data_IF_000764918193
#
_entry.id   IF_000764918193
#
_cell.length_a   1.000
_cell.length_b   1.000
_cell.length_c   1.000
_cell.angle_alpha   90.00
_cell.angle_beta   90.00
_cell.angle_gamma   90.00
#
_symmetry.space_group_name_H-M   'P 1'
#
loop_
_entity.id
_entity.type
_entity.pdbx_description
1 polymer ?
#
# COMPACT_ATOMS: atom_id res chain seq x y z
N UNK A 1 -44.15 -10.09 28.63
CA UNK A 1 -43.81 -10.37 27.64
C UNK A 1 -43.12 -9.34 26.93
N UNK A 2 -41.40 -9.05 27.30
CA UNK A 2 -41.14 -8.22 26.40
C UNK A 2 -40.45 -8.88 24.80
N UNK A 3 -41.14 -8.25 24.49
CA UNK A 3 -39.96 -8.62 22.82
C UNK A 3 -38.87 -7.67 22.53
N UNK A 4 -37.62 -8.56 22.92
CA UNK A 4 -36.19 -7.89 22.13
C UNK A 4 -36.55 -7.93 20.89
N UNK A 5 -36.89 -6.52 20.60
CA UNK A 5 -36.59 -6.02 19.26
C UNK A 5 -34.68 -6.69 19.01
N UNK A 6 -34.50 -6.94 17.67
CA UNK A 6 -32.76 -7.52 17.29
C UNK A 6 -32.73 -6.28 16.77
N UNK A 7 -31.86 -5.61 17.55
CA UNK A 7 -31.39 -4.17 17.16
C UNK A 7 -30.17 -4.66 15.93
N UNK A 8 -30.86 -4.91 14.81
CA UNK A 8 -29.73 -4.73 13.38
C UNK A 8 -28.93 -3.59 13.49
N UNK A 9 -28.19 -3.47 14.12
CA UNK A 9 -27.54 -2.43 14.31
C UNK A 9 -26.44 -2.25 13.09
N UNK A 10 -27.13 -1.21 11.96
CA UNK A 10 -26.43 -0.92 10.59
C UNK A 10 -24.93 -1.54 10.57
N UNK A 11 -24.58 -2.35 10.06
CA UNK A 11 -23.01 -2.98 10.03
C UNK A 11 -22.97 -2.30 8.40
N UNK A 12 -22.40 -1.11 8.59
CA UNK A 12 -21.78 -0.86 7.42
C UNK A 12 -19.86 -1.10 6.65
N UNK A 13 -20.66 -2.64 6.24
CA UNK A 13 -19.69 -3.09 5.58
C UNK A 13 -18.94 -2.26 4.67
N UNK A 14 -17.61 -2.13 4.75
CA UNK A 14 -16.86 -1.66 3.82
C UNK A 14 -16.00 -2.69 3.11
N UNK A 15 -16.76 -2.74 1.49
CA UNK A 15 -15.76 -3.58 1.07
C UNK A 15 -15.39 -3.25 -0.12
N UNK A 16 -14.53 -3.80 -1.17
CA UNK A 16 -14.02 -3.21 -2.60
C UNK A 16 -13.80 -4.01 -3.15
N UNK A 17 -14.57 -4.27 -4.49
CA UNK A 17 -13.55 -5.95 -5.43
C UNK A 17 -12.55 -4.95 -6.29
N UNK A 18 -11.35 -5.18 -5.60
CA UNK A 18 -10.19 -4.51 -5.96
C UNK A 18 -8.66 -5.62 -6.71
N UNK A 19 -8.95 -5.43 -8.32
CA UNK A 19 -7.57 -6.10 -8.90
C UNK A 19 -6.70 -5.66 -8.43
N UNK A 20 -5.55 -6.68 -7.17
CA UNK A 20 -4.24 -5.75 -7.16
C UNK A 20 -3.06 -6.90 -8.29
N UNK A 21 -2.37 -5.95 -9.20
CA UNK A 21 -1.56 -7.04 -10.02
C UNK A 21 -0.66 -7.90 -8.74
N UNK A 22 -0.14 -9.01 -10.00
CA UNK A 22 0.64 -9.78 -9.53
C UNK A 22 2.45 -9.29 -9.25
N UNK A 23 2.37 -8.78 -8.43
CA UNK A 23 3.62 -7.76 -8.21
C UNK A 23 4.21 -7.76 -6.70
N UNK A 24 5.07 -8.30 -6.38
CA UNK A 24 5.54 -8.04 -4.61
C UNK A 24 5.30 -6.84 -4.02
N UNK A 25 5.72 -5.50 -5.29
CA UNK A 25 5.52 -4.13 -4.30
C UNK A 25 3.80 -4.09 -4.76
N UNK A 26 3.24 -4.17 -5.84
CA UNK A 26 1.87 -3.99 -5.96
C UNK A 26 1.38 -4.71 -4.22
N UNK A 27 1.40 -5.30 -4.29
CA UNK A 27 0.79 -6.28 -3.25
C UNK A 27 1.11 -5.68 -1.66
N UNK A 28 2.51 -5.37 -1.47
CA UNK A 28 2.52 -4.30 -0.04
C UNK A 28 2.23 -3.08 -0.10
N UNK A 29 2.06 -2.43 -1.44
CA UNK A 29 1.24 -0.75 -1.68
C UNK A 29 0.03 -1.07 -1.47
N UNK A 30 -0.58 -2.30 -1.06
CA UNK A 30 -2.11 -2.72 -1.29
C UNK A 30 -1.91 -2.79 0.26
N UNK A 31 -1.62 -3.97 0.94
CA UNK A 31 -1.40 -3.84 1.99
C UNK A 31 -1.10 -2.52 3.06
N UNK A 32 -0.77 -1.81 2.82
CA UNK A 32 -0.12 -0.42 3.79
C UNK A 32 -1.72 0.40 3.40
N UNK A 33 -1.74 0.56 1.80
CA UNK A 33 -3.27 1.55 1.74
C UNK A 33 -4.40 0.85 2.75
N UNK A 34 -4.59 -0.88 3.16
CA UNK A 34 -5.44 -1.31 3.91
C UNK A 34 -5.21 -1.17 5.02
N UNK A 35 -3.97 -0.55 5.70
CA UNK A 35 -3.46 -0.35 7.10
C UNK A 35 -3.44 0.77 7.07
N UNK A 36 -3.30 1.79 6.39
CA UNK A 36 -3.47 3.87 6.27
C UNK A 36 -4.76 3.90 6.51
N UNK A 37 -6.10 2.82 5.79
CA UNK A 37 -7.40 3.28 6.04
C UNK A 37 -8.25 2.73 7.22
N UNK A 38 -7.30 1.70 8.28
CA UNK A 38 -7.70 0.90 9.16
C UNK A 38 -7.22 2.28 10.23
N UNK A 39 -5.99 3.11 10.31
CA UNK A 39 -5.57 4.17 11.19
C UNK A 39 -5.73 5.41 10.87
N UNK A 40 -6.65 6.00 9.95
CA UNK A 40 -7.07 7.25 9.28
C UNK A 40 -5.57 7.89 8.82
N UNK A 41 -4.68 7.42 8.06
CA UNK A 41 -2.96 8.47 8.01
C UNK A 41 -3.73 9.07 7.04
N UNK A 42 -3.62 10.08 6.71
CA UNK A 42 -4.42 10.98 5.79
C UNK A 42 -3.69 10.63 4.59
N UNK A 43 -3.94 11.36 3.37
CA UNK A 43 -3.62 10.80 2.35
C UNK A 43 -2.58 12.24 2.02
N UNK A 44 -2.84 13.62 2.25
CA UNK A 44 -2.47 14.73 2.51
C UNK A 44 -0.83 14.79 1.93
N UNK A 45 -0.13 13.70 2.80
CA UNK A 45 1.12 13.36 2.62
C UNK A 45 1.52 12.73 1.24
N UNK A 46 2.15 13.72 -0.12
CA UNK A 46 2.42 13.19 -1.11
C UNK A 46 2.96 12.02 -1.21
N UNK A 47 3.98 11.83 -0.55
CA UNK A 47 4.27 10.30 -0.54
C UNK A 47 3.93 9.34 -0.13
N UNK A 48 3.40 9.02 1.17
CA UNK A 48 2.23 8.32 1.45
C UNK A 48 0.97 8.28 0.63
N UNK A 49 0.54 8.69 -0.45
CA UNK A 49 -0.56 8.98 -1.43
C UNK A 49 0.47 8.05 -2.10
N UNK A 50 1.39 8.27 -2.77
CA UNK A 50 2.56 7.61 -3.66
C UNK A 50 2.70 6.28 -3.23
N UNK A 51 2.98 5.45 -2.43
CA UNK A 51 2.57 4.35 -1.61
C UNK A 51 1.89 3.72 -1.93
N UNK A 52 0.75 3.98 -1.73
CA UNK A 52 -0.67 3.58 -1.68
C UNK A 52 -1.23 3.20 -2.69
N UNK A 53 -0.53 4.04 -3.87
CA UNK A 53 -0.80 3.95 -5.57
C UNK A 53 -0.60 2.14 -6.23
N UNK A 54 -0.92 1.69 -5.33
CA UNK A 54 -0.30 -0.17 -6.23
C UNK A 54 -1.01 -0.41 -7.90
N UNK A 55 -1.99 0.62 -8.14
CA UNK A 55 -1.98 0.46 -9.72
C UNK A 55 -0.69 1.20 -10.61
N UNK A 56 -0.03 1.94 -9.88
CA UNK A 56 1.41 2.46 -10.39
C UNK A 56 2.37 2.23 -9.76
N UNK A 57 2.37 1.02 -8.84
CA UNK A 57 3.49 0.15 -8.73
C UNK A 57 4.69 0.47 -9.40
N UNK A 58 4.69 0.63 -10.89
CA UNK A 58 6.29 0.57 -11.39
C UNK A 58 6.62 2.05 -11.35
N UNK A 59 5.65 2.72 -11.31
CA UNK A 59 6.49 4.68 -10.83
C UNK A 59 7.34 4.73 -9.86
N UNK A 60 7.11 3.68 -8.61
CA UNK A 60 7.99 3.55 -7.55
C UNK A 60 9.64 3.87 -7.74
N UNK A 61 10.62 4.22 -7.87
CA UNK A 61 11.95 4.51 -7.80
C UNK A 61 12.26 3.14 -6.46
N UNK A 62 13.91 3.38 -6.70
CA UNK A 62 14.38 2.41 -5.71
C UNK A 62 14.47 2.86 -4.49
N UNK A 63 14.07 4.43 -4.07
CA UNK A 63 14.23 4.89 -3.16
C UNK A 63 13.16 5.21 -2.14
N UNK A 64 11.79 5.35 -3.13
CA UNK A 64 10.76 5.17 -3.13
C UNK A 64 10.33 3.73 -2.28
N UNK A 65 10.72 2.85 -3.20
CA UNK A 65 10.17 1.28 -2.84
C UNK A 65 11.36 1.28 -1.11
N UNK A 66 12.15 1.61 -1.20
CA UNK A 66 12.61 1.44 0.30
C UNK A 66 11.92 2.30 1.70
N UNK A 67 11.58 3.34 1.08
CA UNK A 67 10.44 3.93 2.23
C UNK A 67 8.87 2.73 2.33
N UNK A 68 8.33 2.36 0.86
CA UNK A 68 7.44 1.06 1.35
C UNK A 68 7.96 0.41 2.48
N UNK A 69 9.09 -0.37 2.02
CA UNK A 69 9.38 -1.57 3.04
C UNK A 69 10.10 -0.89 4.39
N UNK A 70 10.36 0.55 4.89
CA UNK A 70 10.64 0.83 6.02
C UNK A 70 8.95 0.94 6.87
N UNK A 71 8.01 1.48 6.03
CA UNK A 71 6.81 1.60 6.22
C UNK A 71 6.26 -0.12 6.68
N UNK A 72 6.17 -0.51 5.66
CA UNK A 72 5.79 -1.70 5.90
C UNK A 72 6.24 -2.65 7.20
N UNK A 73 7.67 -2.52 7.35
CA UNK A 73 8.37 -3.04 9.35
C UNK A 73 7.89 -2.09 9.69
N UNK A 74 7.36 -1.07 10.15
CA UNK A 74 7.29 -0.22 11.36
C UNK A 74 5.54 -0.29 11.13
N UNK A 75 4.90 -0.95 10.30
CA UNK A 75 3.55 -1.32 10.20
C UNK A 75 3.15 -3.17 10.06
N UNK A 76 4.28 -3.64 11.00
CA UNK A 76 4.29 -5.29 10.63
C UNK A 76 2.73 -5.80 11.60
N UNK A 77 2.44 -7.02 11.02
CA UNK A 77 1.25 -7.71 11.56
C UNK A 77 0.57 -7.60 13.10
N UNK A 78 2.51 -7.92 13.33
CA UNK A 78 2.27 -8.62 14.67
C UNK A 78 2.03 -7.26 16.06
N UNK A 79 2.37 -5.97 14.99
CA UNK A 79 1.70 -4.82 16.38
C UNK A 79 0.40 -4.45 16.43
N UNK A 80 -0.19 -4.64 15.28
CA UNK A 80 -1.20 -4.45 14.87
C UNK A 80 -2.75 -5.69 15.19
N UNK A 81 -2.40 -6.47 15.00
CA UNK A 81 -3.46 -8.21 15.31
C UNK A 81 -3.34 -7.69 16.85
N UNK A 82 -4.78 -8.18 17.01
CA UNK A 82 -5.63 -8.38 18.15
C UNK A 82 -5.45 -6.52 18.55
N UNK A 83 -5.70 -5.62 17.74
CA UNK A 83 -5.72 -4.49 18.27
C UNK A 83 -6.51 -3.42 17.11
N UNK A 84 -6.13 -3.33 15.78
CA UNK A 84 -7.15 -2.91 15.05
C UNK A 84 -7.42 -3.68 13.88
N UNK A 85 -6.94 -5.44 13.90
CA UNK A 85 -7.09 -6.30 12.97
C UNK A 85 -7.28 -7.29 13.38
N UNK A 86 -8.38 -8.26 13.04
CA UNK A 86 -8.15 -9.50 13.61
C UNK A 86 -8.63 -10.49 12.57
N UNK A 87 -7.96 -11.72 12.90
CA UNK A 87 -8.25 -12.99 12.09
C UNK A 87 -9.63 -13.31 12.46
N UNK A 88 -10.22 -13.09 11.62
CA UNK A 88 -11.70 -13.71 11.98
C UNK A 88 -12.02 -14.35 10.46
N UNK A 89 -11.99 -15.06 9.91
CA UNK A 89 -13.23 -15.70 8.89
C UNK A 89 -14.58 -15.91 8.93
N UNK A 90 -15.50 -15.67 10.19
CA UNK A 90 -16.79 -15.79 10.24
C UNK A 90 -17.02 -14.13 9.97
N UNK A 91 -16.50 -13.32 10.17
CA UNK A 91 -16.53 -11.68 10.34
C UNK A 91 -16.01 -11.24 8.46
N UNK A 92 -15.23 -12.22 7.98
CA UNK A 92 -14.69 -12.12 6.40
C UNK A 92 -16.35 -12.49 5.83
N UNK A 93 -16.49 -13.16 5.71
CA UNK A 93 -17.29 -14.48 4.68
C UNK A 93 -17.15 -14.63 3.83
N UNK A 94 -17.31 -14.39 2.75
CA UNK A 94 -16.92 -15.16 1.48
C UNK A 94 -15.54 -13.99 0.52
N UNK A 95 -15.27 -13.20 1.55
CA UNK A 95 -14.48 -12.00 1.07
C UNK A 95 -13.14 -12.36 1.93
N UNK A 96 -11.77 -12.18 1.20
CA UNK A 96 -10.62 -12.78 1.96
C UNK A 96 -10.31 -11.87 3.25
N UNK A 97 -10.70 -10.62 3.05
CA UNK A 97 -10.77 -9.21 3.94
C UNK A 97 -12.01 -8.46 4.00
N UNK A 98 -12.65 -7.47 5.32
CA UNK A 98 -13.08 -6.80 5.55
C UNK A 98 -13.29 -5.92 6.41
N UNK A 99 -13.51 -4.40 5.95
CA UNK A 99 -13.49 -3.36 6.90
C UNK A 99 -14.84 -2.97 7.65
N UNK A 100 -14.71 -2.69 9.03
CA UNK A 100 -16.28 -2.04 9.48
C UNK A 100 -15.74 -0.96 10.63
N UNK A 101 -16.92 -0.64 10.72
CA UNK A 101 -16.35 0.58 11.99
C UNK A 101 -16.15 0.51 13.08
N UNK A 102 -15.34 0.95 14.11
CA UNK A 102 -15.12 0.66 15.51
C UNK A 102 -16.42 0.17 16.28
N UNK A 103 -17.50 1.01 16.14
CA UNK A 103 -18.94 0.92 16.58
C UNK A 103 -19.67 -0.22 16.33
N UNK A 104 -19.36 -0.78 14.93
CA UNK A 104 -20.17 -1.97 14.93
C UNK A 104 -19.72 -3.45 15.64
N UNK A 105 -18.55 -3.13 16.04
CA UNK A 105 -18.04 -4.09 16.41
C UNK A 105 -17.46 -4.48 17.99
N UNK A 106 -17.81 -3.21 18.64
CA UNK A 106 -16.87 -2.86 19.96
C UNK A 106 -17.66 -3.70 21.27
N UNK A 107 -18.68 -4.20 20.80
CA UNK A 107 -19.70 -5.13 21.77
C UNK A 107 -19.13 -6.69 21.98
N UNK A 108 -18.14 -6.80 20.94
CA UNK A 108 -17.47 -8.43 20.44
C UNK A 108 -16.20 -8.14 20.75
N UNK A 109 -15.47 -7.66 20.85
CA UNK A 109 -13.69 -7.45 20.34
C UNK A 109 -13.35 -6.00 21.01
N UNK A 110 -12.70 -6.76 22.14
CA UNK A 110 -11.73 -5.94 22.88
C UNK A 110 -10.77 -4.50 21.77
N UNK A 111 -11.45 -3.71 21.27
CA UNK A 111 -10.89 -2.28 20.48
C UNK A 111 -10.33 -1.61 21.19
N UNK A 112 -8.52 -1.75 20.54
CA UNK A 112 -7.87 -0.30 21.37
C UNK A 112 -8.32 0.76 20.48
N UNK A 113 -9.07 2.05 21.32
CA UNK A 113 -8.80 3.07 19.84
C UNK A 113 -7.94 3.51 19.49
N UNK A 114 -6.86 3.67 20.43
CA UNK A 114 -5.21 4.20 19.52
C UNK A 114 -4.53 3.30 19.31
N UNK A 115 -3.59 3.10 18.52
CA UNK A 115 -2.10 2.08 18.32
C UNK A 115 -0.94 3.17 18.76
N UNK A 116 0.27 2.42 19.46
CA UNK A 116 1.54 3.49 19.56
C UNK A 116 2.35 2.56 18.39
N UNK A 117 2.69 3.36 17.35
CA UNK A 117 3.54 2.89 16.09
C UNK A 117 4.91 3.84 15.94
N UNK A 118 5.97 3.85 16.08
CA UNK A 118 6.97 4.27 15.82
C UNK A 118 7.34 5.78 16.65
N UNK A 119 6.52 5.25 17.52
CA UNK A 119 6.58 6.45 18.92
C UNK A 119 5.42 7.32 18.95
N UNK A 120 4.41 7.35 17.85
CA UNK A 120 2.99 8.00 17.50
C UNK A 120 2.06 7.07 17.82
N UNK A 121 0.99 8.00 18.59
CA UNK A 121 0.21 6.97 18.67
C UNK A 121 -0.80 7.67 17.42
N UNK A 122 -1.74 6.50 16.97
CA UNK A 122 -2.20 6.77 15.92
C UNK A 122 -3.67 6.11 16.33
N UNK A 123 -4.78 7.06 16.03
CA UNK A 123 -6.40 6.46 16.44
C UNK A 123 -6.88 6.05 15.14
N UNK A 124 -6.99 4.63 15.51
CA UNK A 124 -8.00 3.84 15.02
C UNK A 124 -9.41 3.91 14.39
N UNK A 125 -9.93 4.16 13.28
CA UNK A 125 -11.06 4.55 12.47
C UNK A 125 -11.91 3.15 12.52
N UNK A 126 -11.59 2.27 11.33
CA UNK A 126 -11.93 0.89 11.44
C UNK A 126 -11.22 -0.39 11.62
N UNK A 127 -11.95 -1.58 11.40
CA UNK A 127 -11.13 -2.71 12.36
C UNK A 127 -11.25 -3.45 10.85
N UNK A 128 -10.39 -3.88 10.70
CA UNK A 128 -9.97 -5.05 9.46
C UNK A 128 -10.12 -6.68 10.24
N UNK A 129 -11.06 -7.44 10.01
CA UNK A 129 -11.40 -8.31 10.09
C UNK A 129 -10.38 -9.23 8.24
N UNK A 130 -9.79 -10.24 8.59
CA UNK A 130 -9.06 -11.05 7.55
C UNK A 130 -9.05 -12.46 7.48
N UNK A 131 -8.83 -13.36 6.61
CA UNK A 131 -8.43 -14.85 6.89
C UNK A 131 -7.09 -14.90 6.89
N UNK A 132 -6.35 -16.02 7.54
CA UNK A 132 -4.98 -15.65 7.34
C UNK A 132 -4.46 -16.01 5.80
N UNK A 133 -4.59 -16.40 4.55
CA UNK A 133 -4.33 -16.58 3.64
C UNK A 133 -3.93 -14.58 3.43
N UNK A 134 -4.83 -13.86 3.62
CA UNK A 134 -4.58 -12.31 2.92
C UNK A 134 -3.30 -11.89 3.64
N UNK A 135 -2.80 -12.10 4.85
CA UNK A 135 -1.28 -11.79 5.72
C UNK A 135 -0.64 -12.45 4.53
N UNK A 136 -0.62 -13.63 4.33
CA UNK A 136 0.45 -14.36 3.74
C UNK A 136 0.65 -13.62 1.66
N UNK A 137 -0.49 -13.58 1.26
CA UNK A 137 -0.56 -13.41 0.44
C UNK A 137 -0.04 -11.86 0.11
N UNK A 138 -0.76 -10.42 0.77
CA UNK A 138 -0.80 -9.32 0.72
C UNK A 138 0.60 -9.11 1.56
N UNK A 139 1.32 -9.41 2.50
CA UNK A 139 2.48 -9.11 3.31
C UNK A 139 3.89 -10.05 3.45
N UNK A 140 3.36 -11.63 4.05
CA UNK A 140 4.48 -11.98 4.48
C UNK A 140 5.13 -12.31 2.80
N UNK A 141 4.22 -13.08 1.63
CA UNK A 141 5.32 -13.45 0.52
C UNK A 141 5.90 -12.17 0.00
N UNK A 142 5.55 -11.12 -0.61
CA UNK A 142 5.67 -9.95 -0.51
C UNK A 142 7.03 -9.52 0.21
N UNK A 143 7.05 -9.61 1.56
CA UNK A 143 8.29 -9.71 2.21
C UNK A 143 9.61 -10.00 2.09
N UNK A 144 9.00 -11.25 1.81
CA UNK A 144 10.27 -12.55 1.54
C UNK A 144 11.18 -12.06 0.43
N UNK A 145 10.34 -11.62 -0.46
CA UNK A 145 10.94 -11.29 -2.27
C UNK A 145 11.96 -9.95 -1.49
N UNK A 146 11.59 -9.17 -0.73
CA UNK A 146 12.54 -8.40 -0.72
C UNK A 146 13.55 -8.09 0.79
N UNK A 147 13.80 -9.65 1.03
CA UNK A 147 14.71 -9.84 2.15
C UNK A 147 16.23 -9.48 2.15
N UNK A 148 17.03 -9.25 0.99
CA UNK A 148 17.91 -8.83 0.23
C UNK A 148 18.27 -7.57 0.58
N UNK A 149 17.21 -6.42 -0.15
CA UNK A 149 17.14 -5.22 0.38
C UNK A 149 16.79 -4.65 1.36
N UNK A 150 15.68 -4.87 2.43
CA UNK A 150 16.10 -5.31 3.62
C UNK A 150 17.16 -5.55 4.70
N UNK A 151 18.10 -6.40 4.42
CA UNK A 151 18.92 -6.70 4.78
C UNK A 151 20.06 -5.45 4.86
N UNK A 152 20.21 -5.00 3.50
CA UNK A 152 20.89 -4.10 2.85
C UNK A 152 20.19 -2.49 3.28
N UNK A 153 19.45 -2.50 3.55
CA UNK A 153 18.70 -1.06 4.43
C UNK A 153 18.95 -1.13 5.89
N UNK A 154 19.02 -2.11 6.77
CA UNK A 154 19.21 -2.42 7.95
C UNK A 154 20.75 -2.15 8.27
N UNK A 155 21.51 -2.79 7.38
CA UNK A 155 23.05 -2.63 7.48
C UNK A 155 23.47 -1.07 7.26
N UNK A 156 22.48 -0.32 6.19
CA UNK A 156 23.46 1.15 5.58
C UNK A 156 22.44 2.09 7.20
N UNK A 157 21.18 1.41 7.87
CA UNK A 157 20.94 2.25 8.88
C UNK A 157 22.03 2.40 10.02
N UNK A 158 22.30 0.82 10.20
CA UNK A 158 22.90 0.82 11.72
C UNK A 158 24.31 1.59 11.43
N UNK A 159 25.21 1.43 10.28
CA UNK A 159 26.45 1.69 9.61
C UNK A 159 26.30 3.19 9.37
N UNK A 160 25.69 3.92 9.11
CA UNK A 160 25.30 5.35 9.06
C UNK A 160 25.20 5.94 10.67
N UNK A 161 25.60 5.04 11.78
CA UNK A 161 25.69 5.78 13.38
C UNK A 161 26.34 5.87 14.14
N UNK A 162 27.80 5.08 12.96
CA UNK A 162 29.49 5.06 13.95
C UNK A 162 30.31 5.42 12.23
N UNK A 163 30.75 6.25 12.25
CA UNK A 163 31.92 6.55 11.11
C UNK A 163 31.97 7.61 10.21
N UNK A 164 32.18 8.71 10.88
CA UNK A 164 33.06 10.02 10.31
C UNK A 164 34.02 10.13 11.20
N UNK A 165 34.89 9.54 11.29
CA UNK A 165 36.67 10.46 11.73
C UNK A 165 37.38 9.23 11.62
N UNK A 166 37.98 10.33 10.78
CA UNK A 166 39.55 10.23 10.11
C UNK A 166 39.99 11.51 9.25
N UNK A 167 39.74 12.39 9.68
CA UNK A 167 41.34 12.91 10.47
C UNK A 167 42.54 12.06 9.53
N UNK A 168 42.72 13.07 8.05
CA UNK A 168 43.77 12.64 7.48
C UNK A 168 44.92 14.40 7.78
N UNK A 169 45.65 13.92 9.09
CA UNK A 169 46.41 14.54 9.68
C UNK A 169 47.87 13.44 9.50
N UNK A 170 48.81 13.83 8.74
CA UNK A 170 49.86 13.22 9.29
C UNK A 170 51.38 13.24 7.87
N UNK A 171 51.89 14.30 8.43
CA UNK A 171 52.76 15.10 7.55
C UNK A 171 53.90 14.60 7.04
N UNK A 172 54.40 14.06 6.78
CA UNK A 172 56.43 13.90 6.06
C UNK A 172 56.75 14.40 4.79
N UNK A 173 57.91 14.65 5.19
CA UNK A 173 58.49 16.11 4.50
C UNK A 173 59.14 15.18 2.47
N UNK A 174 59.00 15.66 1.84
CA UNK A 174 60.28 15.80 0.87
C UNK A 174 60.15 15.95 -0.50
N UNK A 175 60.61 16.98 -1.12
CA UNK A 175 61.06 18.02 -1.94
C UNK A 175 60.74 17.75 -3.56
N UNK A 176 60.61 19.06 -4.62
CA UNK A 176 60.34 19.05 -5.57
C UNK A 176 60.72 17.91 -6.69
N UNK A 177 60.35 18.35 -8.30
CA UNK A 177 60.91 19.43 -8.85
C UNK A 177 59.65 19.50 -9.77
N UNK A 178 59.51 20.27 -11.13
CA UNK A 178 58.18 20.86 -11.75
C UNK A 178 58.68 20.82 -13.26
N UNK A 179 57.16 20.66 -13.63
CA UNK A 179 56.74 20.53 -14.77
C UNK A 179 55.32 20.85 -15.40
N UNK A 180 55.11 21.69 -16.10
CA UNK A 180 54.31 22.11 -17.44
C UNK A 180 53.08 21.47 -17.25
N UNK A 181 51.94 22.94 -17.64
CA UNK A 181 50.89 22.94 -18.34
C UNK A 181 50.31 21.91 -19.54
N UNK A 182 49.53 21.42 -20.01
CA UNK A 182 48.21 21.87 -20.94
C UNK A 182 47.36 21.86 -21.04
N UNK A 183 46.26 22.65 -20.92
CA UNK A 183 45.82 23.17 -22.03
C UNK A 183 44.34 22.53 -22.36
N UNK A 184 43.09 22.84 -21.67
CA UNK A 184 41.65 22.80 -22.48
C UNK A 184 40.84 21.27 -22.86
N UNK A 185 39.80 21.09 -22.90
CA UNK A 185 38.98 22.49 -23.35
C UNK A 185 38.03 22.58 -23.12
N UNK A 186 37.65 24.07 -23.31
CA UNK A 186 36.02 24.78 -22.49
C UNK A 186 34.57 23.88 -22.98
N UNK A 187 33.67 24.11 -21.89
CA UNK A 187 32.39 23.37 -22.03
C UNK A 187 31.28 25.29 -21.82
N UNK A 188 30.76 24.59 -23.22
CA UNK A 188 29.57 25.49 -23.49
C UNK A 188 29.34 26.96 -23.74
N UNK A 189 28.60 27.56 -25.27
CA UNK A 189 26.83 28.05 -25.03
C UNK A 189 26.71 28.58 -26.50
N UNK A 190 25.49 29.06 -26.04
CA UNK A 190 24.73 29.48 -27.42
C UNK A 190 24.55 28.45 -28.75
N UNK A 191 22.93 28.34 -28.51
CA UNK A 191 22.02 28.90 -28.78
C UNK A 191 21.50 29.94 -29.52
N UNK A 192 21.04 29.91 -30.60
CA UNK A 192 20.26 30.85 -31.15
C UNK A 192 18.88 30.36 -32.16
N UNK A 193 17.99 31.05 -32.29
CA UNK A 193 16.94 30.78 -32.89
C UNK A 193 15.75 30.35 -32.41
N UNK A 194 14.66 31.14 -32.25
CA UNK A 194 13.56 32.06 -32.65
C UNK A 194 12.66 30.96 -33.55
N UNK A 195 11.17 30.88 -33.42
CA UNK A 195 10.29 32.27 -33.16
C UNK A 195 9.07 32.14 -33.74
N UNK A 196 8.01 32.71 -32.90
CA UNK A 196 6.63 32.99 -33.93
C UNK A 196 5.93 31.20 -33.71
N UNK A 197 4.77 30.88 -33.73
CA UNK A 197 3.39 31.74 -33.91
C UNK A 197 1.91 31.21 -33.58
N UNK A 198 0.96 32.37 -32.78
CA UNK A 198 -0.24 31.94 -33.09
C UNK A 198 -1.04 30.89 -33.66
N UNK A 199 -2.00 30.44 -32.96
CA UNK A 199 -3.47 30.45 -33.46
C UNK A 199 -4.23 29.64 -32.53
N UNK A 200 -5.38 30.14 -31.64
CA UNK A 200 -6.72 29.97 -31.64
C UNK A 200 -7.61 30.28 -33.10
N UNK A 201 -8.80 30.23 -33.03
CA UNK A 201 -9.75 29.05 -32.04
C UNK A 201 -10.63 28.13 -32.87
N UNK A 202 -11.61 27.10 -32.47
CA UNK A 202 -13.11 27.06 -33.06
C UNK A 202 -13.71 25.71 -32.30
N UNK A 203 -14.70 25.43 -31.59
CA UNK A 203 -15.86 25.62 -31.70
C UNK A 203 -16.80 24.55 -31.87
N UNK A 204 -18.15 24.66 -31.45
CA UNK A 204 -19.20 23.60 -31.72
C UNK A 204 -19.28 22.23 -31.74
N UNK A 205 -20.49 21.18 -31.31
CA UNK A 205 -21.60 21.54 -30.99
C UNK A 205 -22.11 19.75 -30.77
N UNK A 206 -23.02 19.61 -29.72
CA UNK A 206 -24.39 19.69 -29.63
C UNK A 206 -24.83 17.66 -29.82
N UNK A 207 -25.74 17.24 -29.03
CA UNK A 207 -26.38 16.50 -29.32
C UNK A 207 -26.60 15.08 -28.70
N UNK A 208 -27.03 15.15 -27.37
CA UNK A 208 -28.51 14.43 -26.98
C UNK A 208 -28.85 13.26 -27.77
N UNK A 209 -29.58 12.26 -27.66
CA UNK A 209 -30.59 11.21 -27.47
C UNK A 209 -30.54 10.29 -26.38
N UNK A 210 -31.58 10.24 -25.81
CA UNK A 210 -32.26 8.91 -25.04
C UNK A 210 -32.69 7.64 -25.58
N UNK A 211 -32.78 6.46 -24.95
CA UNK A 211 -32.99 5.43 -25.99
C UNK A 211 -33.42 4.12 -24.89
N UNK A 212 -34.54 4.12 -24.22
CA UNK A 212 -34.92 3.12 -23.38
C UNK A 212 -34.60 1.80 -23.91
N UNK A 213 -34.93 0.88 -23.15
CA UNK A 213 -35.83 -0.55 -23.16
C UNK A 213 -35.72 -1.52 -21.92
N UNK A 214 -36.95 -1.24 -21.45
CA UNK A 214 -36.75 -2.46 -20.46
C UNK A 214 -37.50 -3.90 -20.97
N UNK A 215 -37.03 -5.03 -20.52
CA UNK A 215 -37.97 -6.50 -19.99
C UNK A 215 -37.20 -7.44 -19.32
N UNK A 216 -37.41 -7.18 -18.06
CA UNK A 216 -38.66 -8.56 -17.49
C UNK A 216 -38.08 -9.99 -17.53
N UNK A 217 -38.36 -10.77 -17.05
CA UNK A 217 -38.66 -12.28 -16.91
C UNK A 217 -38.22 -13.45 -16.09
N UNK A 218 -38.09 -13.78 -15.05
CA UNK A 218 -38.81 -15.21 -14.04
C UNK A 218 -37.57 -15.74 -13.16
N UNK A 219 -38.16 -16.24 -12.26
CA UNK A 219 -38.00 -17.15 -11.37
C UNK A 219 -38.23 -18.52 -11.57
N UNK A 220 -36.97 -19.05 -11.15
CA UNK A 220 -37.50 -20.24 -10.27
C UNK A 220 -36.70 -21.11 -9.73
N UNK A 221 -36.63 -21.53 -8.41
CA UNK A 221 -35.19 -23.03 -8.39
C UNK A 221 -36.09 -24.03 -7.87
N UNK A 222 -35.47 -25.24 -7.11
CA UNK A 222 -34.26 -25.78 -6.65
C UNK A 222 -33.45 -26.65 -6.83
N UNK A 223 -32.31 -27.30 -6.10
CA UNK A 223 -32.49 -28.79 -5.75
C UNK A 223 -30.83 -28.88 -4.91
N UNK A 224 -30.96 -29.75 -3.62
CA UNK A 224 -29.72 -29.83 -2.68
C UNK A 224 -29.07 -30.98 -3.33
N UNK A 225 -28.13 -31.33 -2.63
CA UNK A 225 -27.38 -32.39 -1.87
C UNK A 225 -26.17 -33.32 -3.34
N UNK A 226 -24.79 -33.91 -2.42
CA UNK A 226 -24.43 -33.49 -1.65
C UNK A 226 -22.67 -34.31 -2.03
N UNK A 227 -21.61 -33.53 -0.84
CA UNK A 227 -20.67 -33.64 -1.07
C UNK A 227 -19.51 -35.31 -1.57
N UNK A 228 -18.61 -34.86 -2.20
CA UNK A 228 -17.61 -35.97 -1.85
C UNK A 228 -16.08 -34.82 -1.96
N UNK A 229 -14.69 -35.25 -1.33
CA UNK A 229 -13.93 -34.37 -0.57
C UNK A 229 -12.86 -34.74 -1.42
N UNK A 230 -11.75 -34.04 -1.24
CA UNK A 230 -10.82 -33.75 -1.56
C UNK A 230 -10.39 -33.29 -2.98
N UNK A 231 -9.40 -31.64 -3.36
CA UNK A 231 -8.08 -31.91 -3.05
C UNK A 231 -7.62 -30.47 -2.31
N UNK A 232 -6.13 -30.52 -2.04
CA UNK A 232 -5.08 -29.42 -1.65
C UNK A 232 -5.46 -28.65 -2.71
N UNK A 233 -5.80 -27.09 -2.95
CA UNK A 233 -5.79 -26.74 -3.67
C UNK A 233 -4.48 -25.83 -3.61
N UNK A 234 -3.37 -25.17 -4.41
CA UNK A 234 -2.74 -24.19 -4.18
C UNK A 234 -3.90 -23.16 -3.52
N UNK A 235 -3.54 -22.37 -2.91
CA UNK A 235 -4.33 -21.37 -2.83
C UNK A 235 -3.20 -19.88 -3.03
N UNK A 236 -3.87 -20.26 -4.83
CA UNK A 236 -3.20 -18.79 -5.47
C UNK A 236 -3.77 -17.85 -5.34
N UNK A 237 -3.43 -16.83 -5.14
CA UNK A 237 -3.99 -15.68 -4.58
C UNK A 237 -4.81 -14.69 -5.73
N UNK A 238 -5.81 -15.89 -6.69
CA UNK A 238 -6.60 -14.79 -7.81
C UNK A 238 -7.72 -14.37 -6.81
N UNK A 239 -7.68 -12.85 -6.70
CA UNK A 239 -8.61 -12.22 -6.84
C UNK A 239 -9.25 -12.31 -8.12
N UNK A 240 -10.56 -12.96 -7.83
CA UNK A 240 -11.89 -13.08 -8.62
C UNK A 240 -12.70 -11.96 -8.54
#
# INVERSE_FOLDING_TARGET
MALLGRTEVGVKEFGREINVPEHPTAKLMYYLDSICYVLDIDKSEANIRKLRDYRRYRALDDSETEELLILCILFTPDILVDKCIFQDNEMCGGDMNKFFEVSAVSDRFLITPEVLIGGQTRKVQKILFFHEIWLECWYHDPMRSFEGRIRSLTARIRGRGGGQRAITSGETSRPSPPRSVPSGPSRSQQATGSRATSSTPSRAQSGTTAGNRAQSGKSNPPTTAPAKPAKKSDASCVVQ
#
